data_IF_809999711513
#
_entry.id   IF_809999711513
#
_cell.length_a   1.000
_cell.length_b   1.000
_cell.length_c   1.000
_cell.angle_alpha   90.00
_cell.angle_beta   90.00
_cell.angle_gamma   90.00
#
_symmetry.space_group_name_H-M   'P 1'
#
loop_
_entity.id
_entity.type
_entity.pdbx_description
1 polymer ?
#
# COMPACT_ATOMS: atom_id res chain seq x y z
N UNK A 1 -15.40 -2.73 23.43
CA UNK A 1 -15.35 -1.33 22.75
C UNK A 1 -13.60 -1.55 22.14
N UNK A 2 -13.07 -1.66 20.67
CA UNK A 2 -12.01 -1.67 19.95
C UNK A 2 -11.70 -0.41 19.70
N UNK A 3 -10.46 0.02 20.21
CA UNK A 3 -9.73 1.20 19.73
C UNK A 3 -8.08 0.41 18.73
N UNK A 4 -8.48 1.28 17.50
CA UNK A 4 -7.24 1.42 17.35
C UNK A 4 -6.95 2.46 16.78
N UNK A 5 -5.15 2.99 17.32
CA UNK A 5 -4.23 4.47 16.80
C UNK A 5 -4.81 4.28 15.53
N UNK A 6 -4.99 5.26 14.81
CA UNK A 6 -4.84 5.36 13.21
C UNK A 6 -4.47 7.46 13.32
N UNK A 7 -3.17 7.37 12.88
CA UNK A 7 -2.92 8.76 12.94
C UNK A 7 -2.54 9.47 11.34
N UNK A 8 -3.92 9.65 10.87
CA UNK A 8 -4.31 10.22 9.70
C UNK A 8 -5.91 10.65 10.05
N UNK A 9 -6.37 11.98 8.90
CA UNK A 9 -7.75 12.11 8.96
C UNK A 9 -8.81 11.80 8.16
N UNK A 10 -7.79 10.90 7.14
CA UNK A 10 -8.51 10.00 5.82
C UNK A 10 -8.99 8.82 6.10
N UNK A 11 -10.45 9.09 5.95
CA UNK A 11 -11.64 8.00 6.28
C UNK A 11 -11.75 6.53 5.49
N UNK A 12 -10.42 6.44 4.57
CA UNK A 12 -10.76 5.06 4.15
C UNK A 12 -10.58 4.26 5.00
N UNK A 13 -9.93 3.59 5.99
CA UNK A 13 -10.09 2.73 6.73
C UNK A 13 -11.49 2.54 7.47
N UNK A 14 -11.78 4.06 7.87
CA UNK A 14 -13.20 3.69 9.09
C UNK A 14 -13.92 2.95 7.62
N UNK A 15 -14.13 3.30 6.57
CA UNK A 15 -15.37 3.02 5.61
C UNK A 15 -14.90 1.47 5.16
N UNK A 16 -13.68 0.88 5.07
CA UNK A 16 -13.02 -0.44 4.97
C UNK A 16 -13.75 -1.49 6.23
N UNK A 17 -13.86 -0.92 6.82
CA UNK A 17 -14.09 -1.26 8.74
C UNK A 17 -15.37 -1.23 8.81
N UNK A 18 -16.68 -0.32 8.33
CA UNK A 18 -18.07 -0.09 8.01
C UNK A 18 -18.33 -1.10 7.16
N UNK A 19 -17.79 -1.14 5.80
CA UNK A 19 -17.70 -2.72 5.28
C UNK A 19 -17.62 -3.99 5.49
N UNK A 20 -17.03 -4.02 6.17
CA UNK A 20 -16.68 -5.33 7.02
C UNK A 20 -17.41 -5.94 7.79
N UNK A 21 -18.32 -4.56 8.75
CA UNK A 21 -19.36 -4.80 9.78
C UNK A 21 -20.27 -5.14 8.88
N UNK A 22 -20.80 -4.48 8.18
CA UNK A 22 -21.62 -4.86 6.98
C UNK A 22 -21.50 -6.16 6.46
N UNK A 23 -20.71 -6.64 5.90
CA UNK A 23 -20.25 -8.27 5.53
C UNK A 23 -20.63 -9.22 6.73
N UNK A 24 -19.93 -9.03 7.50
CA UNK A 24 -20.12 -10.02 8.84
C UNK A 24 -21.40 -10.08 9.04
N UNK A 25 -22.59 -8.96 9.05
CA UNK A 25 -23.57 -8.82 9.30
C UNK A 25 -23.76 -8.71 11.02
N UNK A 26 -22.63 -8.10 11.66
CA UNK A 26 -22.97 -7.75 13.15
C UNK A 26 -23.66 -6.41 13.55
N UNK A 27 -24.35 -6.25 14.55
CA UNK A 27 -24.37 -4.73 15.06
C UNK A 27 -23.01 -4.41 15.47
N UNK A 28 -22.75 -3.11 14.84
CA UNK A 28 -21.70 -2.70 14.90
C UNK A 28 -21.80 -1.28 14.63
N UNK A 29 -20.88 -0.43 14.91
CA UNK A 29 -20.52 1.32 14.49
C UNK A 29 -19.17 1.22 14.52
N UNK A 30 -18.38 1.72 13.55
CA UNK A 30 -17.30 2.44 13.15
C UNK A 30 -17.03 4.42 13.11
N UNK A 31 -16.14 4.15 14.42
CA UNK A 31 -15.64 5.94 14.48
C UNK A 31 -14.48 6.36 14.71
N UNK A 32 -14.42 7.04 13.51
CA UNK A 32 -12.96 7.70 13.48
C UNK A 32 -12.63 9.14 13.87
N UNK A 33 -12.03 9.18 15.10
CA UNK A 33 -11.59 10.65 15.90
C UNK A 33 -9.52 10.75 15.25
N UNK A 34 -9.90 12.16 15.76
CA UNK A 34 -7.84 12.46 15.63
C UNK A 34 -7.35 11.62 16.54
N UNK A 35 -6.68 10.95 15.77
CA UNK A 35 -5.18 10.01 16.54
C UNK A 35 -5.84 8.59 16.46
N UNK A 36 -7.26 8.21 16.48
CA UNK A 36 -7.57 6.85 16.73
C UNK A 36 -9.12 6.50 16.35
N UNK A 37 -9.21 5.52 15.99
CA UNK A 37 -10.58 4.60 15.50
C UNK A 37 -11.46 3.34 16.50
N UNK A 38 -12.52 4.09 16.65
CA UNK A 38 -13.02 3.05 17.61
C UNK A 38 -14.20 2.07 16.97
N UNK A 39 -14.03 0.99 16.84
CA UNK A 39 -15.03 -0.29 16.81
C UNK A 39 -15.60 -0.40 17.95
N UNK A 40 -17.45 0.06 17.65
CA UNK A 40 -18.07 -0.25 18.62
C UNK A 40 -19.15 -1.89 18.01
N UNK A 41 -18.91 -2.62 18.76
CA UNK A 41 -20.28 -4.47 18.38
C UNK A 41 -20.62 -4.65 19.22
N UNK A 42 -21.66 -4.72 19.29
CA UNK A 42 -23.14 -5.91 20.37
C UNK A 42 -23.62 -7.02 19.52
N UNK A 43 -22.64 -8.05 20.20
CA UNK A 43 -23.26 -9.81 19.59
C UNK A 43 -22.55 -10.86 20.40
N UNK A 44 -22.76 -11.64 19.78
CA UNK A 44 -22.13 -13.08 20.91
C UNK A 44 -20.96 -13.20 20.65
N UNK A 45 -20.19 -13.76 21.47
CA UNK A 45 -18.79 -13.76 21.55
C UNK A 45 -18.61 -14.31 20.32
N UNK A 46 -18.40 -15.42 20.15
CA UNK A 46 -18.47 -16.09 19.18
C UNK A 46 -18.57 -15.25 17.51
N UNK A 47 -19.10 -14.99 17.36
CA UNK A 47 -19.56 -13.30 16.22
C UNK A 47 -18.46 -12.53 16.45
N UNK A 48 -18.16 -11.83 17.62
CA UNK A 48 -17.07 -10.96 17.56
C UNK A 48 -15.49 -11.64 17.10
N UNK A 49 -15.36 -12.93 17.27
CA UNK A 49 -14.51 -13.89 17.53
C UNK A 49 -14.24 -14.07 15.80
N UNK A 50 -14.82 -14.24 15.05
CA UNK A 50 -15.37 -14.54 13.74
C UNK A 50 -14.90 -12.89 13.13
N UNK A 51 -15.82 -12.08 13.55
CA UNK A 51 -15.69 -10.68 13.08
C UNK A 51 -14.14 -10.29 13.10
N UNK A 52 -13.05 -9.88 14.58
CA UNK A 52 -11.68 -10.13 14.02
C UNK A 52 -10.93 -10.49 13.41
N UNK A 53 -11.56 -12.14 13.18
CA UNK A 53 -10.40 -12.81 12.26
C UNK A 53 -10.66 -12.04 10.91
N UNK A 54 -12.14 -12.23 10.77
CA UNK A 54 -12.58 -11.51 9.19
C UNK A 54 -11.47 -10.26 8.97
N UNK A 55 -11.74 -8.82 9.87
CA UNK A 55 -10.98 -7.88 10.64
C UNK A 55 -9.47 -8.29 10.12
N UNK A 56 -8.56 -8.61 10.81
CA UNK A 56 -7.44 -9.13 10.88
C UNK A 56 -6.67 -9.52 9.14
N UNK A 57 -7.56 -10.40 9.00
CA UNK A 57 -7.23 -11.26 7.39
C UNK A 57 -7.52 -10.08 5.95
N UNK A 58 -8.03 -8.99 6.63
CA UNK A 58 -8.75 -8.44 5.48
C UNK A 58 -8.04 -7.27 5.55
N UNK A 59 -7.88 -6.51 6.74
CA UNK A 59 -7.41 -5.10 7.05
C UNK A 59 -6.02 -4.76 6.45
N UNK A 60 -5.51 -4.12 5.33
CA UNK A 60 -4.50 -3.88 4.87
C UNK A 60 -4.02 -3.11 5.90
N UNK A 61 -2.32 -3.58 5.61
CA UNK A 61 -1.19 -2.61 6.61
C UNK A 61 -1.51 -1.26 6.22
N UNK A 62 -1.37 -0.47 7.49
CA UNK A 62 -1.18 1.17 6.37
C UNK A 62 0.09 1.61 7.84
N UNK A 63 0.71 2.39 7.22
CA UNK A 63 1.75 3.27 8.22
C UNK A 63 1.29 4.28 8.85
N UNK A 64 -0.08 4.48 9.23
CA UNK A 64 -0.94 5.35 9.85
C UNK A 64 -1.26 4.35 11.54
N UNK A 65 -1.43 3.48 11.21
CA UNK A 65 -2.04 2.16 12.12
C UNK A 65 -0.44 2.21 13.76
N UNK A 66 -1.37 2.79 14.57
CA UNK A 66 -0.41 1.95 15.82
C UNK A 66 -0.89 0.47 16.70
N UNK A 67 -0.54 0.96 17.65
CA UNK A 67 -1.60 -0.06 18.97
C UNK A 67 -3.09 -0.17 19.12
N UNK A 68 -3.44 -1.53 19.14
CA UNK A 68 -5.35 -2.04 18.94
C UNK A 68 -4.80 -2.22 20.22
N UNK A 69 -6.25 -2.08 20.92
CA UNK A 69 -6.49 -2.62 22.19
C UNK A 69 -7.90 -2.79 22.59
N UNK A 70 -8.45 -3.17 23.74
CA UNK A 70 -10.03 -3.44 24.14
C UNK A 70 -10.08 -1.89 25.00
N UNK A 71 -11.17 -1.64 24.95
CA UNK A 71 -11.47 -0.32 25.84
C UNK A 71 -12.93 -0.55 26.57
N UNK A 72 -12.93 -0.46 28.01
CA UNK A 72 -14.15 -0.38 28.58
C UNK A 72 -15.12 0.77 28.08
N UNK A 73 -14.58 1.86 27.97
CA UNK A 73 -15.52 2.97 28.24
C UNK A 73 -14.73 3.52 27.06
N UNK A 74 -15.01 4.76 25.93
CA UNK A 74 -14.75 6.16 25.79
C UNK A 74 -15.55 7.20 26.10
N UNK A 75 -14.80 8.55 25.60
CA UNK A 75 -15.48 10.05 25.88
C UNK A 75 -16.33 10.15 25.09
N UNK A 76 -17.62 10.29 25.05
CA UNK A 76 -19.09 10.97 23.85
C UNK A 76 -18.43 12.38 23.63
N UNK A 77 -18.04 12.88 24.47
CA UNK A 77 -18.22 13.99 23.69
C UNK A 77 -17.21 14.69 22.79
N UNK A 78 -15.69 13.71 22.47
CA UNK A 78 -15.21 13.54 21.33
C UNK A 78 -15.73 14.36 20.23
N UNK A 79 -15.43 14.89 19.43
CA UNK A 79 -15.61 15.18 17.98
C UNK A 79 -15.02 14.23 17.13
N UNK A 80 -15.95 13.42 16.42
CA UNK A 80 -16.07 12.18 15.32
C UNK A 80 -15.67 13.45 14.11
N UNK A 81 -14.80 12.75 13.51
CA UNK A 81 -13.72 13.34 11.78
C UNK A 81 -15.01 13.51 11.21
N UNK A 82 -15.77 14.42 10.68
CA UNK A 82 -16.93 14.78 9.69
C UNK A 82 -16.11 13.72 8.52
N UNK A 83 -17.53 13.29 7.52
CA UNK A 83 -17.58 12.54 6.23
C UNK A 83 -17.93 14.27 5.76
N UNK A 84 -17.38 14.58 4.76
CA UNK A 84 -17.59 15.53 3.90
C UNK A 84 -17.67 14.74 2.52
N UNK A 85 -18.77 14.17 2.23
CA UNK A 85 -19.31 14.06 1.29
C UNK A 85 -18.77 13.32 0.04
N UNK A 86 -17.51 13.31 -0.37
CA UNK A 86 -16.55 12.57 -0.65
C UNK A 86 -16.48 10.82 -0.90
N UNK A 87 -17.35 10.30 -1.46
CA UNK A 87 -18.15 8.54 -1.78
C UNK A 87 -16.21 8.40 -2.40
N UNK A 88 -15.13 8.45 -1.34
CA UNK A 88 -13.89 7.63 -1.89
C UNK A 88 -14.65 6.03 -2.04
N UNK A 89 -14.82 5.78 -3.12
CA UNK A 89 -14.62 4.77 -3.45
C UNK A 89 -13.53 3.56 -3.72
N UNK A 90 -13.45 3.63 -2.03
CA UNK A 90 -12.20 2.82 -1.85
C UNK A 90 -12.33 1.30 -2.48
N UNK A 91 -12.00 0.96 -3.98
CA UNK A 91 -11.95 -0.31 -4.94
C UNK A 91 -10.41 -0.61 -4.08
N UNK A 92 -10.44 -1.66 -3.40
CA UNK A 92 -8.95 -2.17 -3.35
C UNK A 92 -8.41 -3.15 -4.45
N UNK A 93 -8.01 -2.54 -5.22
CA UNK A 93 -6.46 -3.00 -6.53
C UNK A 93 -6.53 -4.39 -6.21
N UNK A 94 -7.21 -5.43 -6.04
CA UNK A 94 -7.04 -6.28 -6.51
C UNK A 94 -6.69 -7.28 -7.43
N UNK A 95 -5.91 -8.50 -8.18
CA UNK A 95 -5.53 -8.59 -9.53
C UNK A 95 -6.66 -8.87 -10.47
N UNK A 96 -8.10 -9.19 -10.10
CA UNK A 96 -9.09 -9.33 -10.84
C UNK A 96 -9.68 -8.44 -11.11
N UNK A 97 -9.86 -7.23 -9.86
CA UNK A 97 -9.94 -5.86 -10.22
C UNK A 97 -9.19 -5.09 -11.78
N UNK A 98 -7.46 -5.33 -11.20
CA UNK A 98 -6.72 -4.81 -12.44
C UNK A 98 -7.06 -5.47 -13.66
N UNK A 99 -7.31 -6.74 -14.04
CA UNK A 99 -7.77 -7.19 -14.71
C UNK A 99 -8.70 -6.82 -15.78
N UNK A 100 -9.94 -6.53 -14.55
CA UNK A 100 -11.42 -6.26 -15.41
C UNK A 100 -11.00 -4.94 -15.63
N UNK A 101 -10.52 -3.89 -15.13
CA UNK A 101 -10.19 -2.50 -15.45
C UNK A 101 -9.14 -2.14 -17.14
N UNK A 102 -8.01 -3.57 -17.16
CA UNK A 102 -7.72 -3.66 -18.58
C UNK A 102 -8.72 -4.19 -19.60
N UNK A 103 -9.48 -5.08 -19.35
CA UNK A 103 -10.28 -5.97 -20.25
C UNK A 103 -11.07 -4.70 -20.57
N UNK A 104 -11.56 -4.51 -19.68
CA UNK A 104 -12.84 -3.18 -20.07
C UNK A 104 -12.51 -1.95 -21.25
N UNK A 105 -11.53 -1.63 -20.33
CA UNK A 105 -10.54 -0.39 -21.20
C UNK A 105 -10.12 -0.68 -22.71
N UNK A 106 -9.80 -1.91 -23.16
CA UNK A 106 -9.02 -2.48 -24.09
C UNK A 106 -7.78 -1.70 -24.19
N UNK A 107 -6.75 -2.04 -22.98
CA UNK A 107 -5.56 -1.37 -22.76
C UNK A 107 -4.61 -2.62 -23.40
N UNK A 108 -3.77 -2.70 -23.82
CA UNK A 108 -2.62 -3.70 -24.71
C UNK A 108 -1.18 -2.86 -24.54
N UNK A 109 -0.42 -3.29 -23.37
CA UNK A 109 0.88 -2.67 -22.98
C UNK A 109 1.82 -3.66 -23.57
N UNK A 110 1.55 -5.16 -25.03
CA UNK A 110 2.37 -5.98 -25.26
C UNK A 110 3.77 -4.86 -25.90
N UNK A 111 3.45 -3.93 -26.75
CA UNK A 111 4.33 -3.57 -26.94
C UNK A 111 5.85 -2.83 -26.34
N UNK A 112 4.93 -2.33 -25.07
CA UNK A 112 5.74 -1.75 -24.09
C UNK A 112 6.60 -2.37 -22.96
N UNK A 113 5.95 -3.71 -22.84
CA UNK A 113 6.57 -4.83 -22.71
C UNK A 113 7.81 -5.45 -22.81
N UNK A 114 7.33 -5.49 -24.23
CA UNK A 114 8.52 -6.09 -24.65
C UNK A 114 9.67 -4.94 -25.44
N UNK A 115 9.24 -4.12 -25.60
CA UNK A 115 10.72 -3.12 -25.85
C UNK A 115 11.08 -2.83 -24.35
N UNK A 116 10.97 -3.17 -23.11
CA UNK A 116 11.17 -3.05 -21.93
C UNK A 116 11.55 -4.19 -21.92
N UNK A 117 11.55 -5.33 -21.67
CA UNK A 117 12.09 -6.66 -22.03
C UNK A 117 13.55 -6.34 -22.77
N UNK A 118 13.57 -5.92 -23.71
CA UNK A 118 14.58 -6.36 -24.61
C UNK A 118 15.83 -4.56 -24.53
N UNK A 119 15.45 -4.20 -22.88
CA UNK A 119 16.34 -3.48 -22.33
C UNK A 119 16.37 -1.83 -23.03
N UNK A 120 14.96 -1.54 -23.48
CA UNK A 120 14.56 -0.33 -24.10
C UNK A 120 13.45 0.35 -22.37
N UNK A 121 13.27 1.44 -23.05
CA UNK A 121 12.76 2.72 -22.67
C UNK A 121 11.27 2.36 -22.84
N UNK A 122 10.22 2.69 -22.06
CA UNK A 122 8.43 3.02 -22.15
C UNK A 122 8.37 3.79 -21.39
N UNK A 123 7.42 5.01 -21.41
CA UNK A 123 6.81 6.47 -20.83
C UNK A 123 5.05 5.91 -20.93
N UNK A 124 4.98 6.00 -19.08
CA UNK A 124 3.57 6.21 -19.44
C UNK A 124 3.24 7.15 -19.10
N UNK A 125 2.09 7.76 -19.25
CA UNK A 125 0.98 8.57 -17.70
C UNK A 125 0.47 7.81 -16.79
N UNK A 126 0.59 8.56 -15.92
CA UNK A 126 0.38 8.18 -14.32
C UNK A 126 -0.02 9.32 -13.81
N UNK A 127 -1.20 8.77 -12.95
CA UNK A 127 -1.86 9.86 -11.94
C UNK A 127 -0.81 11.03 -11.14
N UNK A 128 0.62 10.67 -11.20
CA UNK A 128 1.88 11.49 -10.73
C UNK A 128 2.44 11.65 -11.77
N UNK A 129 2.09 11.95 -13.09
CA UNK A 129 2.57 12.62 -14.14
C UNK A 129 3.15 11.53 -14.93
N UNK A 130 4.20 11.96 -15.93
CA UNK A 130 5.06 10.93 -17.48
C UNK A 130 6.19 9.94 -16.51
N UNK A 131 6.03 9.26 -16.41
CA UNK A 131 7.11 8.20 -15.66
C UNK A 131 7.98 7.19 -17.19
N UNK A 132 9.22 7.35 -17.14
CA UNK A 132 10.14 6.13 -18.13
C UNK A 132 10.39 4.92 -16.85
N UNK A 133 9.88 3.74 -17.63
CA UNK A 133 10.12 2.49 -17.13
C UNK A 133 11.28 1.83 -17.57
N UNK A 134 12.43 0.83 -17.05
CA UNK A 134 12.91 0.15 -17.89
C UNK A 134 13.29 -1.01 -16.60
N UNK A 135 14.27 -1.77 -16.93
CA UNK A 135 14.84 -3.11 -16.31
C UNK A 135 16.30 -2.52 -15.74
N UNK A 136 16.60 -3.14 -14.88
CA UNK A 136 17.61 -2.76 -14.40
C UNK A 136 18.81 -2.88 -15.52
N UNK A 137 19.47 -1.42 -15.63
CA UNK A 137 20.62 -1.09 -16.23
C UNK A 137 21.36 0.07 -16.26
N UNK A 138 22.91 -0.47 -16.06
CA UNK A 138 23.88 0.46 -14.91
C UNK A 138 23.75 1.80 -16.38
N UNK A 139 23.66 2.02 -17.61
CA UNK A 139 23.64 2.56 -18.47
C UNK A 139 22.59 3.69 -18.63
N UNK A 140 21.80 3.22 -18.36
CA UNK A 140 20.29 4.01 -18.34
C UNK A 140 20.13 4.66 -17.07
N UNK A 141 20.49 4.20 -16.14
CA UNK A 141 20.59 4.77 -14.81
C UNK A 141 21.16 5.69 -14.75
N UNK A 142 22.58 6.03 -15.18
CA UNK A 142 23.53 6.63 -15.17
C UNK A 142 23.62 7.80 -16.19
N UNK A 143 22.67 7.55 -17.18
CA UNK A 143 22.31 8.55 -18.47
C UNK A 143 21.10 9.47 -17.17
N UNK A 144 19.79 8.96 -16.95
CA UNK A 144 18.84 9.87 -16.20
C UNK A 144 19.27 10.49 -14.62
N UNK A 145 19.98 9.80 -14.15
CA UNK A 145 21.18 10.55 -12.85
C UNK A 145 21.35 12.21 -13.46
N UNK A 146 22.68 11.60 -14.52
CA UNK A 146 23.27 12.59 -15.12
C UNK A 146 22.66 14.03 -15.42
N UNK A 147 21.11 13.80 -15.97
CA UNK A 147 20.19 14.99 -16.24
C UNK A 147 19.50 15.45 -15.13
N UNK A 148 20.16 15.08 -14.25
CA UNK A 148 19.45 15.35 -12.76
C UNK A 148 17.97 14.77 -12.26
N UNK A 149 18.16 13.33 -12.92
CA UNK A 149 16.07 12.80 -13.01
C UNK A 149 16.82 11.79 -11.63
N UNK A 150 16.15 11.46 -10.44
CA UNK A 150 16.19 10.77 -10.05
C UNK A 150 15.29 8.92 -10.51
N UNK A 151 16.03 7.89 -9.86
CA UNK A 151 15.73 6.78 -10.36
C UNK A 151 15.28 5.84 -8.82
N UNK A 152 13.94 5.34 -9.80
CA UNK A 152 13.63 4.49 -8.08
C UNK A 152 13.14 3.08 -8.50
N UNK A 153 13.74 2.48 -7.75
CA UNK A 153 12.80 0.60 -8.21
C UNK A 153 11.60 0.49 -7.82
N UNK A 154 10.81 -0.02 -8.74
CA UNK A 154 9.49 -0.42 -8.45
C UNK A 154 9.15 -1.76 -8.17
N UNK A 155 9.12 -2.69 -7.45
CA UNK A 155 8.97 -4.06 -6.88
C UNK A 155 7.79 -4.02 -7.17
N UNK A 156 7.63 -5.49 -8.56
CA UNK A 156 6.72 -5.98 -8.85
C UNK A 156 6.21 -7.64 -8.02
N UNK A 157 7.36 -7.83 -7.31
CA UNK A 157 7.44 -9.29 -6.72
C UNK A 157 7.93 -9.26 -5.76
N UNK A 158 7.37 -9.01 -4.30
CA UNK A 158 7.62 -9.20 -3.43
C UNK A 158 8.39 -10.44 -2.72
N UNK A 159 8.22 -11.75 -3.44
CA UNK A 159 8.81 -13.02 -2.77
C UNK A 159 10.56 -13.11 -2.52
N UNK A 160 10.89 -12.19 -3.59
CA UNK A 160 12.29 -12.33 -3.57
C UNK A 160 13.21 -11.12 -3.25
N UNK A 161 12.45 -9.81 -2.62
CA UNK A 161 12.92 -8.71 -2.04
C UNK A 161 14.04 -8.97 -0.85
N UNK A 162 13.68 -10.15 -0.29
CA UNK A 162 14.89 -10.83 1.20
C UNK A 162 16.27 -11.50 0.18
N UNK A 163 16.06 -11.40 -0.66
CA UNK A 163 17.16 -12.23 -1.78
C UNK A 163 18.21 -10.69 -1.91
N UNK A 164 17.95 -9.95 -2.80
CA UNK A 164 17.98 -8.77 -2.70
C UNK A 164 18.69 -7.55 -2.00
N UNK A 165 17.69 -7.36 -0.68
CA UNK A 165 17.90 -6.44 0.04
C UNK A 165 18.06 -6.98 1.77
N UNK A 166 19.21 -6.18 2.19
CA UNK A 166 18.73 -6.40 3.75
C UNK A 166 17.82 -5.54 4.56
N UNK A 167 16.58 -6.28 4.67
CA UNK A 167 15.31 -5.70 4.47
C UNK A 167 14.84 -5.96 6.40
N UNK A 168 14.13 -4.99 7.11
CA UNK A 168 13.69 -5.57 8.65
C UNK A 168 12.24 -5.70 8.39
N UNK A 169 11.58 -6.61 8.93
CA UNK A 169 10.29 -6.99 9.23
C UNK A 169 9.45 -5.48 9.30
N UNK A 170 9.80 -4.43 9.91
CA UNK A 170 9.24 -2.77 9.78
C UNK A 170 9.20 -2.37 8.23
N UNK A 171 10.38 -2.18 7.81
CA UNK A 171 10.95 -1.68 6.33
C UNK A 171 9.56 -2.77 5.73
N UNK A 172 9.31 -3.96 5.66
CA UNK A 172 8.63 -4.84 4.56
C UNK A 172 6.93 -4.35 4.70
N UNK A 173 6.54 -4.47 5.98
CA UNK A 173 5.46 -3.92 6.31
C UNK A 173 5.32 -2.51 5.67
N UNK A 174 6.16 -1.08 6.38
CA UNK A 174 6.18 -0.40 5.75
C UNK A 174 5.87 -0.26 4.06
N UNK A 175 6.49 -0.82 3.41
CA UNK A 175 6.75 -1.13 1.45
C UNK A 175 5.00 -1.67 1.47
N UNK A 176 5.26 -2.38 1.86
CA UNK A 176 3.45 -3.37 1.52
C UNK A 176 2.14 -2.55 2.13
N UNK A 177 2.56 -1.77 2.47
CA UNK A 177 1.40 -0.55 3.33
C UNK A 177 0.74 -0.14 2.48
N UNK A 178 -0.53 0.02 2.48
CA UNK A 178 -2.04 0.83 1.54
C UNK A 178 -1.44 2.21 1.22
N UNK A 179 -0.84 2.61 1.66
CA UNK A 179 -0.35 4.02 1.12
C UNK A 179 1.00 4.21 0.17
N UNK A 180 1.50 2.79 0.41
CA UNK A 180 2.78 2.62 -0.97
C UNK A 180 3.66 3.22 -0.94
N UNK A 181 4.43 3.73 0.12
CA UNK A 181 5.58 4.64 0.37
C UNK A 181 6.45 4.06 -0.51
N UNK A 182 7.46 5.49 -0.25
CA UNK A 182 8.84 5.52 -0.87
C UNK A 182 9.91 4.80 0.21
N UNK A 183 10.45 3.70 0.30
CA UNK A 183 11.10 3.43 1.24
C UNK A 183 12.57 3.03 0.66
N UNK A 184 13.56 3.25 1.36
CA UNK A 184 14.92 3.58 1.16
C UNK A 184 15.75 1.66 1.85
N UNK A 185 15.68 1.41 0.61
CA UNK A 185 16.37 -0.15 0.73
C UNK A 185 17.99 -0.28 0.83
N UNK A 186 18.33 -1.33 2.00
CA UNK A 186 19.63 -1.67 2.14
C UNK A 186 20.06 -2.73 0.92
N UNK A 187 21.05 -2.77 -0.22
CA UNK A 187 21.45 -3.74 -0.78
C UNK A 187 22.37 -4.81 0.38
N UNK A 188 21.85 -6.08 -0.24
CA UNK A 188 22.63 -7.19 0.30
C UNK A 188 24.19 -7.20 -0.27
N UNK A 189 25.43 -7.00 0.03
CA UNK A 189 26.42 -7.28 -0.84
C UNK A 189 26.10 -8.45 -1.71
N UNK A 190 25.69 -8.40 -3.13
CA UNK A 190 25.71 -9.36 -4.07
C UNK A 190 26.79 -8.02 -5.29
N UNK A 191 27.55 -9.02 -5.60
CA UNK A 191 29.00 -8.02 -5.92
C UNK A 191 28.52 -7.53 -7.50
N UNK A 192 28.54 -7.94 -8.27
CA UNK A 192 27.71 -7.04 -9.55
C UNK A 192 26.05 -6.56 -9.74
N UNK A 193 25.05 -7.39 -9.65
CA UNK A 193 23.46 -6.57 -9.52
C UNK A 193 23.17 -5.38 -9.39
N UNK A 194 23.79 -5.29 -7.79
CA UNK A 194 23.60 -3.74 -7.53
C UNK A 194 24.02 -2.63 -8.16
N UNK A 195 24.82 -2.99 -8.88
CA UNK A 195 25.38 -1.32 -9.56
C UNK A 195 24.52 -1.31 -10.93
N UNK A 196 23.85 -2.63 -11.19
CA UNK A 196 22.56 -1.93 -11.92
C UNK A 196 21.41 -1.19 -12.09
N UNK A 197 21.06 -1.54 -10.67
CA UNK A 197 20.23 -0.86 -10.05
C UNK A 197 20.76 0.27 -9.46
N UNK A 198 21.75 0.64 -8.27
CA UNK A 198 22.35 1.73 -7.90
C UNK A 198 23.47 1.96 -7.55
N UNK A 199 24.08 3.39 -7.86
CA UNK A 199 25.29 3.97 -7.50
C UNK A 199 26.18 4.06 -6.06
N UNK A 200 24.79 3.64 -5.55
CA UNK A 200 25.05 3.17 -3.70
C UNK A 200 24.80 1.75 -3.05
N UNK A 201 25.08 2.22 -1.83
CA UNK A 201 24.32 0.82 -1.15
C UNK A 201 22.66 0.77 -0.68
N UNK A 202 22.35 1.69 -0.75
CA UNK A 202 20.88 2.25 -0.89
C UNK A 202 19.96 2.40 -2.32
N UNK A 203 18.82 2.11 -2.43
CA UNK A 203 18.28 2.82 -3.53
C UNK A 203 16.91 3.15 -3.04
N UNK A 204 15.61 3.63 -3.30
CA UNK A 204 14.60 3.87 -3.48
C UNK A 204 13.84 3.52 -3.77
N UNK A 205 12.46 2.30 -3.16
CA UNK A 205 12.14 1.49 -3.57
C UNK A 205 10.29 1.88 -3.50
N UNK A 206 9.43 1.20 -3.76
CA UNK A 206 8.01 1.30 -3.91
C UNK A 206 7.72 0.10 -3.91
N UNK A 207 6.47 -0.30 -3.75
CA UNK A 207 5.51 -1.20 -5.09
C UNK A 207 4.72 -0.05 -6.11
N UNK A 208 3.79 -1.07 -7.29
CA UNK A 208 3.04 -0.23 -7.96
C UNK A 208 1.63 0.06 -6.93
N UNK A 209 1.50 2.01 -7.08
CA UNK A 209 0.33 2.61 -6.85
C UNK A 209 -0.85 3.05 -8.09
N UNK A 210 -0.10 2.73 -9.18
CA UNK A 210 -0.68 3.47 -10.18
C UNK A 210 -0.51 2.25 -11.15
#
# INVERSE_FOLDING_TARGET
IYKIEFNTTNLYFKHLIESLISEAKINGVCKQYNGFILIIVDALAQEIEDFFALLEKKLPLSIFIGKSYVVETYDETLKEIEDFDIKQNLTLLTNDAIKNIIEENNIDFSNDIVKIVKGGISRFETHNGLKDYFLPNKKIREDFENKGFEVKLLITDTSKIEEIFDISVKDFQLLCSIERPLVKLKFKILKNAQKEFSSTNFIYAKIPDD
#
